data_IF_607096171559
#
_entry.id   IF_607096171559
#
_cell.length_a   1.000
_cell.length_b   1.000
_cell.length_c   1.000
_cell.angle_alpha   90.00
_cell.angle_beta   90.00
_cell.angle_gamma   90.00
#
_symmetry.space_group_name_H-M   'P 1'
#
loop_
_entity.id
_entity.type
_entity.pdbx_description
1 polymer ?
#
# COMPACT_ATOMS: atom_id res chain seq x y z
N UNK A 1 7.79 16.97 -18.51
CA UNK A 1 8.48 15.88 -16.75
C UNK A 1 7.66 16.02 -16.44
N UNK A 2 6.25 14.90 -16.05
CA UNK A 2 5.80 14.18 -15.44
C UNK A 2 5.12 15.03 -14.22
N UNK A 3 3.77 15.44 -13.60
CA UNK A 3 3.23 16.17 -12.66
C UNK A 3 3.37 14.86 -11.40
N UNK A 4 3.92 15.06 -10.33
CA UNK A 4 4.21 14.38 -9.28
C UNK A 4 3.74 14.56 -8.00
N UNK A 5 2.04 15.03 -8.35
CA UNK A 5 1.49 15.63 -7.21
C UNK A 5 -0.10 15.12 -7.33
N UNK A 6 -0.47 14.24 -8.26
CA UNK A 6 -1.37 13.58 -7.94
C UNK A 6 -1.39 12.58 -6.80
N UNK A 7 -2.18 12.31 -5.80
CA UNK A 7 -2.34 10.94 -4.73
C UNK A 7 -2.40 9.93 -5.96
N UNK A 8 -1.66 8.90 -5.44
CA UNK A 8 -1.79 7.50 -6.80
C UNK A 8 -3.41 7.04 -6.56
N UNK A 9 -3.92 7.48 -7.43
CA UNK A 9 -5.61 6.95 -7.89
C UNK A 9 -5.02 6.08 -8.84
N UNK A 10 -5.09 4.82 -8.96
CA UNK A 10 -5.18 3.74 -9.89
C UNK A 10 -4.29 2.75 -9.44
N UNK A 11 -3.79 2.10 -10.35
CA UNK A 11 -3.48 0.75 -10.13
C UNK A 11 -1.83 0.43 -9.03
N UNK A 12 -1.30 1.25 -9.54
CA UNK A 12 0.57 1.48 -8.71
C UNK A 12 0.06 2.13 -7.10
N UNK A 13 -0.86 3.10 -6.85
CA UNK A 13 -1.36 3.67 -6.12
C UNK A 13 -1.86 2.35 -4.58
N UNK A 14 -2.89 1.66 -5.50
CA UNK A 14 -3.41 0.30 -4.98
C UNK A 14 -2.35 -0.66 -4.66
N UNK A 15 -1.25 -0.70 -5.40
CA UNK A 15 -0.26 -1.64 -5.48
C UNK A 15 0.57 -1.46 -4.00
N UNK A 16 0.80 0.27 -3.92
CA UNK A 16 1.69 0.32 -2.92
C UNK A 16 1.38 0.46 -1.27
N UNK A 17 -0.24 0.80 -1.40
CA UNK A 17 -1.21 0.70 -0.13
C UNK A 17 -1.40 -1.25 -0.12
N UNK A 18 -1.13 -1.62 -0.77
CA UNK A 18 -1.25 -3.01 -0.66
C UNK A 18 0.06 -3.57 0.08
N UNK A 19 1.40 -3.23 -0.63
CA UNK A 19 2.52 -3.34 -0.21
C UNK A 19 2.74 -3.16 1.24
N UNK A 20 2.37 -1.89 1.93
CA UNK A 20 2.24 -0.71 3.06
C UNK A 20 1.52 -2.29 4.43
N UNK A 21 0.01 -2.17 3.76
CA UNK A 21 -0.22 -2.95 4.67
C UNK A 21 0.03 -4.22 4.89
N UNK A 22 0.38 -5.09 3.91
CA UNK A 22 1.32 -6.10 4.17
C UNK A 22 2.54 -6.12 5.18
N UNK A 23 3.28 -5.38 5.20
CA UNK A 23 4.30 -5.10 6.42
C UNK A 23 3.96 -4.54 7.78
N UNK A 24 2.08 -4.64 7.67
CA UNK A 24 2.31 -4.52 9.34
C UNK A 24 1.65 -5.83 9.76
N UNK A 25 1.95 -6.95 8.97
CA UNK A 25 1.60 -8.39 9.19
C UNK A 25 3.01 -9.18 9.75
N UNK A 26 4.17 -9.09 9.15
CA UNK A 26 5.14 -8.94 9.23
C UNK A 26 5.94 -8.15 9.19
N UNK A 27 6.66 -7.82 10.42
CA UNK A 27 7.93 -7.36 10.74
C UNK A 27 9.24 -7.46 10.05
N UNK A 28 9.51 -6.73 8.75
CA UNK A 28 10.59 -6.93 8.16
C UNK A 28 10.41 -6.67 6.48
N UNK A 29 8.86 -7.28 6.03
CA UNK A 29 8.13 -6.85 4.77
C UNK A 29 9.01 -6.26 3.70
N UNK A 30 8.90 -4.66 4.09
CA UNK A 30 8.92 -3.43 3.53
C UNK A 30 9.67 -2.43 3.92
N UNK A 31 10.99 -3.27 4.65
CA UNK A 31 11.50 -2.24 5.33
C UNK A 31 12.64 -1.20 4.50
N UNK A 32 12.51 -1.31 2.92
CA UNK A 32 12.75 -0.95 1.86
C UNK A 32 12.29 0.31 1.21
N UNK A 33 10.52 0.57 1.84
CA UNK A 33 9.82 1.69 1.08
C UNK A 33 9.86 2.81 1.64
N UNK A 34 10.43 3.87 1.25
CA UNK A 34 10.96 5.39 1.20
C UNK A 34 10.13 6.40 0.55
N UNK A 35 9.11 5.64 -0.09
CA UNK A 35 7.67 5.90 -1.11
C UNK A 35 7.35 7.50 0.06
N UNK A 36 6.30 8.21 -0.92
CA UNK A 36 5.14 9.60 -0.45
C UNK A 36 4.84 9.22 1.24
N UNK A 37 5.60 9.98 1.85
CA UNK A 37 4.93 9.80 3.43
C UNK A 37 4.07 9.82 3.59
N UNK A 38 3.19 10.46 3.19
CA UNK A 38 1.79 10.52 3.49
C UNK A 38 0.86 9.01 3.13
N UNK A 39 1.25 8.11 2.37
CA UNK A 39 0.54 7.10 2.39
C UNK A 39 1.02 6.03 3.26
N UNK A 40 2.59 5.77 3.88
CA UNK A 40 3.23 5.14 4.73
C UNK A 40 2.59 5.60 6.15
N UNK A 41 2.53 7.19 6.16
CA UNK A 41 1.29 7.67 7.44
C UNK A 41 -0.01 7.16 7.74
N UNK A 42 -1.01 7.05 6.32
CA UNK A 42 -1.91 6.54 5.91
C UNK A 42 -1.88 4.88 6.57
N UNK A 43 -1.13 4.27 5.94
CA UNK A 43 -0.95 2.91 6.18
C UNK A 43 -0.77 2.45 7.69
N UNK A 44 -0.25 3.19 8.29
CA UNK A 44 0.06 2.76 9.78
C UNK A 44 -0.50 3.26 10.88
N UNK A 45 -1.90 4.17 9.94
CA UNK A 45 -3.13 5.32 11.07
C UNK A 45 -4.04 3.94 11.49
N UNK A 46 -4.24 2.98 9.89
CA UNK A 46 -5.45 2.24 9.93
C UNK A 46 -5.11 0.73 10.78
N UNK A 47 -6.01 -0.09 11.56
CA UNK A 47 -5.48 -1.18 12.04
C UNK A 47 -5.33 -2.40 10.22
N UNK A 48 -4.46 -2.88 10.73
CA UNK A 48 -4.19 -4.07 9.99
C UNK A 48 -5.74 -5.16 9.60
N UNK A 49 -5.60 -4.88 8.23
CA UNK A 49 -6.83 -5.57 7.40
C UNK A 49 -5.97 -7.20 7.68
N UNK A 50 -7.38 -7.70 7.85
CA UNK A 50 -7.34 -9.36 7.81
C UNK A 50 -6.42 -9.90 6.58
N UNK A 51 -6.09 -10.87 6.71
CA UNK A 51 -5.63 -11.35 5.30
C UNK A 51 -6.25 -12.21 4.37
N UNK A 52 -7.72 -12.71 4.89
CA UNK A 52 -8.43 -12.77 3.53
C UNK A 52 -8.71 -11.26 2.76
N UNK A 53 -8.84 -10.41 3.61
CA UNK A 53 -9.30 -8.94 2.86
C UNK A 53 -8.01 -8.66 1.85
N UNK A 54 -6.63 -8.70 2.38
CA UNK A 54 -5.45 -8.20 1.68
C UNK A 54 -5.53 -9.27 0.21
N UNK A 55 -5.51 -10.75 0.00
CA UNK A 55 -5.78 -11.62 -1.10
C UNK A 55 -6.92 -10.85 -2.17
N UNK A 56 -8.07 -10.16 -1.40
CA UNK A 56 -8.95 -9.42 -2.56
C UNK A 56 -8.60 -8.46 -2.77
N UNK A 57 -8.20 -7.63 -1.89
CA UNK A 57 -7.16 -6.85 -2.91
C UNK A 57 -6.45 -6.60 -3.65
N UNK A 58 -4.90 -7.87 -3.54
CA UNK A 58 -4.05 -8.42 -4.48
C UNK A 58 -4.82 -8.91 -6.09
N UNK A 59 -6.36 -9.46 -6.07
CA UNK A 59 -7.08 -10.05 -6.75
C UNK A 59 -7.29 -9.04 -7.76
N UNK A 60 -7.80 -7.92 -7.15
CA UNK A 60 -8.54 -6.74 -7.81
C UNK A 60 -7.53 -5.67 -8.47
N UNK A 61 -6.26 -5.80 -8.00
CA UNK A 61 -5.19 -5.33 -9.23
C UNK A 61 -4.88 -6.01 -10.42
N UNK A 62 -5.60 -7.51 -10.61
CA UNK A 62 -5.17 -8.40 -11.91
C UNK A 62 -6.13 -8.32 -12.98
N UNK A 63 -7.44 -7.31 -11.93
CA UNK A 63 -8.31 -7.05 -13.18
C UNK A 63 -8.63 -5.95 -14.25
#
# INVERSE_FOLDING_TARGET
MTDSSAAPGGCVGAYLELGLALGRHVDGLVDAYYGPPDLSARAAAEPPLPPPQLVDAARRLLA
#
